data_IF_593785095997
#
_entry.id   IF_593785095997
#
_cell.length_a   1.000
_cell.length_b   1.000
_cell.length_c   1.000
_cell.angle_alpha   90.00
_cell.angle_beta   90.00
_cell.angle_gamma   90.00
#
_symmetry.space_group_name_H-M   'P 1'
#
loop_
_entity.id
_entity.type
_entity.pdbx_description
1 polymer ?
#
# COMPACT_ATOMS: atom_id res chain seq x y z
N UNK A 1 42.69 -5.55 -74.81
CA UNK A 1 43.71 -5.29 -73.63
C UNK A 1 43.97 -6.40 -72.98
N UNK A 2 44.73 -7.04 -72.14
CA UNK A 2 45.03 -8.56 -71.60
C UNK A 2 44.50 -8.67 -70.37
N UNK A 3 44.24 -9.61 -69.87
CA UNK A 3 43.75 -10.17 -68.47
C UNK A 3 45.10 -10.26 -67.77
N UNK A 4 45.53 -9.65 -67.02
CA UNK A 4 46.43 -9.58 -66.34
C UNK A 4 46.10 -10.86 -64.96
N UNK A 5 46.49 -11.99 -65.16
CA UNK A 5 45.79 -12.67 -64.03
C UNK A 5 46.72 -13.07 -62.78
N UNK A 6 46.18 -12.39 -61.87
CA UNK A 6 46.74 -12.44 -60.38
C UNK A 6 47.57 -13.78 -60.50
N UNK A 7 49.15 -13.92 -60.76
CA UNK A 7 49.65 -14.93 -60.41
C UNK A 7 49.73 -14.96 -58.66
N UNK A 8 49.46 -16.18 -57.79
CA UNK A 8 49.75 -16.15 -56.86
C UNK A 8 51.26 -16.73 -56.58
N UNK A 9 51.69 -16.49 -55.57
CA UNK A 9 53.28 -17.43 -55.20
C UNK A 9 52.91 -18.44 -55.13
N UNK A 10 53.85 -19.46 -56.11
CA UNK A 10 53.84 -21.03 -55.35
C UNK A 10 54.61 -21.17 -54.28
N UNK A 11 54.21 -22.36 -54.02
CA UNK A 11 54.34 -22.88 -52.68
C UNK A 11 56.05 -23.35 -52.45
N UNK A 12 56.59 -22.45 -50.97
CA UNK A 12 57.72 -22.52 -50.90
C UNK A 12 58.11 -24.34 -51.10
N UNK A 13 59.93 -24.14 -51.46
CA UNK A 13 60.40 -25.39 -51.70
C UNK A 13 59.97 -26.09 -50.74
N UNK A 14 59.42 -27.32 -49.97
CA UNK A 14 59.42 -28.09 -48.73
C UNK A 14 57.59 -28.60 -48.40
N UNK A 15 56.53 -27.53 -49.02
CA UNK A 15 55.28 -28.10 -48.75
C UNK A 15 54.96 -28.52 -49.50
N UNK A 16 54.13 -30.05 -48.73
CA UNK A 16 53.46 -30.81 -49.46
C UNK A 16 52.19 -30.55 -49.68
N UNK A 17 51.48 -29.46 -49.99
CA UNK A 17 50.49 -29.38 -50.99
C UNK A 17 49.84 -27.42 -50.97
N UNK A 18 49.92 -27.64 -52.44
CA UNK A 18 49.56 -26.38 -53.25
C UNK A 18 48.45 -25.43 -52.36
N UNK A 19 49.10 -23.95 -52.22
CA UNK A 19 48.24 -23.08 -51.47
C UNK A 19 47.74 -22.06 -52.33
N UNK A 20 46.71 -21.63 -52.60
CA UNK A 20 46.01 -21.14 -53.99
C UNK A 20 44.55 -20.26 -53.48
N UNK A 21 43.10 -19.97 -53.92
CA UNK A 21 41.88 -19.66 -53.86
C UNK A 21 41.43 -20.61 -53.52
N UNK A 22 40.54 -20.91 -52.33
CA UNK A 22 39.99 -21.25 -51.72
C UNK A 22 40.77 -23.22 -50.92
N UNK A 23 42.21 -22.46 -50.99
CA UNK A 23 43.26 -23.74 -50.43
C UNK A 23 43.92 -23.34 -49.30
N UNK A 24 43.44 -22.90 -48.21
CA UNK A 24 44.22 -22.47 -47.24
C UNK A 24 45.16 -23.16 -46.87
N UNK A 25 46.39 -22.34 -46.54
CA UNK A 25 47.42 -23.25 -45.64
C UNK A 25 47.09 -23.99 -44.59
N UNK A 26 48.20 -25.39 -44.94
CA UNK A 26 47.49 -26.53 -43.96
C UNK A 26 47.79 -26.21 -42.27
N UNK A 27 48.88 -25.30 -41.94
CA UNK A 27 49.38 -24.93 -40.95
C UNK A 27 48.28 -24.16 -40.19
N UNK A 28 47.46 -23.83 -40.74
CA UNK A 28 46.17 -22.31 -40.18
C UNK A 28 45.43 -22.89 -40.29
N UNK A 29 44.67 -23.84 -40.61
CA UNK A 29 43.18 -24.77 -41.12
C UNK A 29 43.20 -24.89 -39.24
N UNK A 30 41.80 -24.61 -39.15
CA UNK A 30 41.32 -24.72 -37.36
C UNK A 30 40.98 -26.26 -37.80
N UNK A 31 41.32 -26.93 -36.66
CA UNK A 31 40.94 -28.64 -36.08
C UNK A 31 39.14 -29.08 -36.57
N UNK A 32 39.31 -29.94 -37.09
CA UNK A 32 37.73 -30.31 -36.76
C UNK A 32 37.22 -30.45 -35.43
N UNK A 33 36.07 -29.93 -35.04
CA UNK A 33 35.58 -29.69 -33.52
C UNK A 33 36.34 -28.75 -32.73
N UNK A 34 36.88 -27.76 -33.56
CA UNK A 34 37.45 -26.84 -32.33
C UNK A 34 37.12 -25.32 -33.31
N UNK A 35 36.91 -24.92 -32.21
CA UNK A 35 36.01 -23.33 -32.55
C UNK A 35 37.71 -22.36 -32.49
N UNK A 36 37.84 -21.62 -33.53
CA UNK A 36 39.03 -20.84 -33.91
C UNK A 36 38.91 -19.80 -32.92
N UNK A 37 37.61 -19.34 -32.07
CA UNK A 37 37.29 -18.66 -30.78
C UNK A 37 36.97 -19.07 -30.14
N UNK A 38 37.60 -20.09 -29.11
CA UNK A 38 37.31 -20.75 -27.62
C UNK A 38 36.04 -19.65 -26.61
N UNK A 39 36.55 -18.58 -26.67
CA UNK A 39 36.13 -17.41 -25.68
C UNK A 39 34.71 -16.56 -26.76
N UNK A 40 33.74 -17.32 -28.03
CA UNK A 40 33.56 -16.81 -28.35
C UNK A 40 31.81 -17.37 -27.92
N UNK A 41 30.79 -16.67 -28.40
CA UNK A 41 29.43 -16.98 -28.45
C UNK A 41 29.48 -18.69 -28.06
N UNK A 42 28.87 -19.03 -27.00
CA UNK A 42 28.46 -20.65 -26.97
C UNK A 42 27.51 -20.83 -28.00
N UNK A 43 27.60 -22.35 -28.47
CA UNK A 43 27.10 -22.58 -29.54
C UNK A 43 25.69 -23.31 -28.64
N UNK A 44 24.23 -22.53 -29.25
CA UNK A 44 22.97 -22.46 -28.57
C UNK A 44 22.62 -21.85 -27.41
N UNK A 45 23.40 -20.32 -26.97
CA UNK A 45 22.78 -19.70 -26.03
C UNK A 45 21.63 -18.47 -26.70
N UNK A 46 20.74 -19.16 -26.64
CA UNK A 46 19.42 -18.44 -27.00
C UNK A 46 19.25 -17.51 -25.65
N UNK A 47 18.55 -16.27 -26.17
CA UNK A 47 18.45 -15.02 -25.01
C UNK A 47 17.03 -15.43 -24.21
N UNK A 48 17.50 -15.76 -23.25
CA UNK A 48 16.60 -16.28 -22.08
C UNK A 48 15.49 -15.28 -22.42
N UNK A 49 13.97 -15.83 -23.11
CA UNK A 49 12.97 -14.68 -22.84
C UNK A 49 12.23 -15.40 -21.06
N UNK A 50 12.27 -13.41 -20.31
CA UNK A 50 11.69 -13.70 -19.19
C UNK A 50 10.53 -15.04 -18.45
N UNK A 51 10.34 -15.21 -17.96
CA UNK A 51 9.26 -16.40 -16.96
C UNK A 51 7.99 -16.07 -17.63
N UNK A 52 7.12 -16.48 -17.51
CA UNK A 52 5.72 -16.24 -17.86
C UNK A 52 5.22 -15.10 -16.90
N UNK A 53 5.82 -15.32 -15.45
CA UNK A 53 5.89 -14.12 -14.36
C UNK A 53 6.64 -13.43 -14.44
N UNK A 54 7.32 -13.04 -15.37
CA UNK A 54 8.39 -12.08 -15.39
C UNK A 54 7.79 -10.85 -15.86
N UNK A 55 7.23 -9.73 -15.49
CA UNK A 55 6.44 -8.71 -16.01
C UNK A 55 7.67 -7.83 -15.95
N UNK A 56 9.01 -7.99 -16.63
CA UNK A 56 10.22 -7.01 -16.21
C UNK A 56 9.60 -5.38 -16.87
N UNK A 57 8.79 -5.37 -17.94
CA UNK A 57 8.26 -4.18 -18.64
C UNK A 57 7.86 -3.27 -17.32
N UNK A 58 6.63 -4.30 -16.86
CA UNK A 58 5.33 -3.71 -16.00
C UNK A 58 6.33 -2.99 -14.19
N UNK A 59 7.71 -3.87 -14.21
CA UNK A 59 8.12 -3.61 -13.37
C UNK A 59 9.15 -1.93 -13.62
N UNK A 60 9.75 -1.74 -14.91
CA UNK A 60 10.80 -0.99 -15.11
C UNK A 60 9.53 0.44 -15.45
N UNK A 61 8.00 0.00 -16.28
CA UNK A 61 7.42 1.30 -16.10
C UNK A 61 6.95 1.92 -14.73
N UNK A 62 6.48 0.97 -13.77
CA UNK A 62 6.46 1.76 -12.37
C UNK A 62 7.54 2.07 -11.29
N UNK A 63 8.68 1.99 -11.72
CA UNK A 63 10.13 2.25 -11.41
C UNK A 63 10.23 3.53 -11.92
N UNK A 64 9.97 3.57 -12.51
CA UNK A 64 10.36 5.02 -13.46
C UNK A 64 9.34 6.31 -13.05
N UNK A 65 7.66 5.53 -13.33
CA UNK A 65 6.53 6.35 -12.82
C UNK A 65 6.67 7.05 -11.82
N UNK A 66 7.52 5.98 -10.72
CA UNK A 66 7.70 6.64 -9.09
C UNK A 66 8.80 7.31 -9.13
N UNK A 67 9.84 6.91 -9.82
CA UNK A 67 11.02 7.93 -9.57
C UNK A 67 10.99 9.06 -9.39
N UNK A 68 10.93 9.89 -8.28
CA UNK A 68 11.32 11.91 -8.50
C UNK A 68 12.05 12.15 -9.36
N UNK A 69 11.56 13.41 -9.98
CA UNK A 69 11.78 14.36 -10.61
C UNK A 69 11.78 15.65 -10.06
N UNK A 70 13.02 16.45 -10.49
CA UNK A 70 12.61 18.04 -10.61
C UNK A 70 11.61 18.73 -11.22
N UNK A 71 10.84 18.79 -11.10
CA UNK A 71 10.12 20.09 -11.99
C UNK A 71 10.02 21.43 -11.29
N UNK A 72 9.84 22.28 -12.38
CA UNK A 72 10.19 24.46 -12.53
C UNK A 72 8.37 24.17 -11.94
N UNK A 73 7.95 25.01 -10.84
CA UNK A 73 6.27 25.55 -11.08
C UNK A 73 6.73 26.78 -10.39
N UNK A 74 6.88 27.82 -11.37
CA UNK A 74 6.80 29.20 -11.69
C UNK A 74 8.02 29.71 -11.18
N UNK A 75 8.38 30.23 -9.75
CA UNK A 75 9.59 30.44 -8.51
C UNK A 75 10.23 29.30 -8.11
N UNK A 76 9.64 28.49 -8.24
CA UNK A 76 9.61 27.43 -7.02
C UNK A 76 10.47 26.24 -7.89
N UNK A 77 11.29 25.23 -7.63
CA UNK A 77 11.46 24.01 -7.81
C UNK A 77 10.96 22.96 -6.71
N UNK A 78 10.42 21.91 -7.00
CA UNK A 78 9.65 20.90 -6.17
C UNK A 78 9.88 19.52 -6.71
N UNK A 79 10.42 18.24 -5.83
CA UNK A 79 10.80 17.30 -6.13
C UNK A 79 9.40 16.46 -6.17
N UNK A 80 8.90 15.82 -7.43
CA UNK A 80 7.39 15.14 -7.25
C UNK A 80 8.02 13.86 -8.23
N UNK A 81 6.96 12.55 -7.86
CA UNK A 81 7.19 11.18 -9.05
C UNK A 81 6.63 11.42 -10.41
N UNK A 82 7.58 11.33 -11.11
CA UNK A 82 7.04 11.82 -12.92
C UNK A 82 6.33 11.72 -13.20
N UNK A 83 5.23 10.02 -12.84
CA UNK A 83 4.10 9.92 -13.41
C UNK A 83 3.00 11.43 -12.94
N UNK A 84 3.51 11.97 -11.54
CA UNK A 84 2.73 12.90 -11.11
C UNK A 84 2.60 14.31 -11.63
N UNK A 85 4.17 14.52 -11.91
CA UNK A 85 4.79 15.44 -13.20
C UNK A 85 4.55 15.22 -14.44
N UNK A 86 3.88 14.83 -15.29
CA UNK A 86 3.33 13.95 -16.17
C UNK A 86 1.56 14.57 -16.25
N UNK A 87 0.82 14.19 -14.91
CA UNK A 87 -0.55 14.44 -14.95
C UNK A 87 -0.63 15.97 -14.99
N UNK A 88 0.37 16.54 -14.03
CA UNK A 88 -0.06 17.78 -14.08
C UNK A 88 0.43 19.16 -14.89
N UNK A 89 1.54 18.39 -15.90
CA UNK A 89 1.17 18.88 -17.11
C UNK A 89 0.43 19.03 -17.99
N UNK A 90 0.01 17.16 -18.07
CA UNK A 90 -1.32 16.96 -18.90
C UNK A 90 -2.39 18.13 -18.50
N UNK A 91 -2.34 18.46 -17.36
CA UNK A 91 -3.97 19.02 -16.95
C UNK A 91 -3.52 20.64 -16.82
N UNK A 92 -2.81 21.17 -17.10
CA UNK A 92 -2.21 22.08 -17.37
C UNK A 92 -2.24 22.71 -18.92
N UNK A 93 -2.15 21.50 -19.77
CA UNK A 93 -2.09 21.68 -21.35
C UNK A 93 -3.65 21.84 -21.46
N UNK A 94 -4.35 20.71 -20.98
CA UNK A 94 -5.72 20.56 -21.20
C UNK A 94 -6.48 21.82 -20.86
N UNK A 95 -6.06 22.50 -19.47
CA UNK A 95 -6.70 23.57 -19.10
C UNK A 95 -6.52 25.02 -20.42
N UNK A 96 -5.35 25.20 -20.82
CA UNK A 96 -4.77 25.86 -21.81
C UNK A 96 -5.46 25.91 -23.52
N UNK A 97 -6.57 24.84 -23.46
CA UNK A 97 -7.32 24.34 -24.36
C UNK A 97 -6.36 23.44 -25.72
N UNK A 98 -5.62 22.87 -25.24
CA UNK A 98 -4.85 21.73 -26.58
C UNK A 98 -5.99 20.61 -26.22
N UNK A 99 -6.78 20.26 -27.32
CA UNK A 99 -7.56 19.35 -27.66
C UNK A 99 -7.00 18.08 -27.60
N UNK A 100 -5.68 17.85 -27.64
CA UNK A 100 -5.23 16.76 -27.34
C UNK A 100 -5.16 16.02 -26.37
N UNK A 101 -4.23 16.90 -25.08
CA UNK A 101 -5.01 17.57 -23.84
C UNK A 101 -5.90 17.08 -23.06
N UNK A 102 -7.01 17.71 -23.45
CA UNK A 102 -8.25 18.09 -23.03
C UNK A 102 -9.04 16.45 -23.48
N UNK A 103 -8.76 15.95 -24.68
CA UNK A 103 -9.69 14.48 -24.71
C UNK A 103 -8.61 13.47 -23.90
N UNK A 104 -7.32 13.48 -23.30
CA UNK A 104 -6.43 12.20 -23.39
C UNK A 104 -7.35 12.71 -21.44
N UNK A 105 -7.01 14.40 -21.13
CA UNK A 105 -7.69 14.10 -19.86
C UNK A 105 -8.86 13.57 -19.01
N UNK A 106 -9.74 13.76 -20.23
CA UNK A 106 -11.20 13.74 -20.04
C UNK A 106 -11.37 12.09 -19.84
N UNK A 107 -11.17 11.56 -20.69
CA UNK A 107 -10.81 9.80 -20.72
C UNK A 107 -10.06 9.40 -19.43
N UNK A 108 -8.84 9.68 -19.13
CA UNK A 108 -8.55 9.22 -17.74
C UNK A 108 -9.56 9.72 -16.52
N UNK A 109 -10.41 10.76 -16.34
CA UNK A 109 -11.07 10.76 -15.68
C UNK A 109 -12.26 10.38 -15.36
N UNK A 110 -12.73 10.06 -16.76
CA UNK A 110 -13.97 9.30 -17.15
C UNK A 110 -13.12 7.49 -16.89
N UNK A 111 -12.09 6.77 -17.08
CA UNK A 111 -11.96 5.97 -16.78
C UNK A 111 -11.88 5.64 -15.14
N UNK A 112 -11.08 6.86 -14.45
CA UNK A 112 -11.08 6.61 -13.39
C UNK A 112 -12.06 6.59 -12.08
N UNK A 113 -13.19 7.51 -12.67
CA UNK A 113 -14.61 7.69 -12.40
C UNK A 113 -15.11 6.41 -11.88
N UNK A 114 -15.09 5.79 -13.47
CA UNK A 114 -15.67 4.45 -13.90
C UNK A 114 -15.45 3.19 -12.65
N UNK A 115 -13.95 3.66 -12.79
CA UNK A 115 -13.00 2.17 -11.73
C UNK A 115 -13.92 2.78 -10.58
N UNK A 116 -13.63 3.91 -9.98
CA UNK A 116 -14.05 4.09 -8.63
C UNK A 116 -15.55 4.29 -8.32
N UNK A 117 -16.54 4.21 -9.07
CA UNK A 117 -17.47 4.13 -9.08
C UNK A 117 -18.73 2.24 -9.21
N UNK A 118 -17.43 1.69 -9.95
CA UNK A 118 -17.72 0.38 -9.76
C UNK A 118 -17.28 -0.42 -8.37
N UNK A 119 -15.91 -0.08 -7.84
CA UNK A 119 -15.25 -0.40 -6.79
C UNK A 119 -16.10 -0.11 -5.61
N UNK A 120 -16.79 1.48 -5.65
CA UNK A 120 -18.09 1.47 -4.63
C UNK A 120 -19.47 1.25 -4.60
N UNK A 121 -19.82 0.90 -5.93
CA UNK A 121 -20.75 -0.32 -6.32
C UNK A 121 -20.99 -1.28 -5.37
N UNK A 122 -19.14 -2.06 -5.62
CA UNK A 122 -19.77 -3.32 -5.18
C UNK A 122 -19.25 -3.05 -3.50
N UNK A 123 -18.90 -2.73 -3.30
CA UNK A 123 -18.64 -2.37 -1.98
C UNK A 123 -19.98 -2.04 -1.07
N UNK A 124 -20.29 -1.58 -1.86
CA UNK A 124 -22.02 -0.85 -1.37
C UNK A 124 -23.46 -2.39 -1.24
N UNK A 125 -22.68 -2.73 -2.49
CA UNK A 125 -23.72 -4.41 -2.48
C UNK A 125 -23.54 -5.06 -1.46
N UNK A 126 -22.18 -5.23 -1.25
CA UNK A 126 -21.47 -6.06 -0.11
C UNK A 126 -22.11 -5.80 1.31
N UNK A 127 -21.83 -4.35 1.62
CA UNK A 127 -22.23 -4.08 2.56
C UNK A 127 -23.93 -3.82 3.39
N UNK A 128 -24.50 -3.43 2.16
CA UNK A 128 -26.19 -3.86 2.10
C UNK A 128 -26.39 -5.34 2.59
N UNK A 129 -25.58 -6.26 1.56
CA UNK A 129 -26.02 -7.66 1.62
C UNK A 129 -25.56 -7.96 3.35
N UNK A 130 -24.32 -7.87 4.12
CA UNK A 130 -24.18 -7.96 5.41
C UNK A 130 -24.94 -7.63 6.10
N UNK A 131 -25.73 -6.46 6.06
CA UNK A 131 -26.30 -5.58 6.65
C UNK A 131 -27.79 -6.40 7.40
N UNK A 132 -28.22 -6.40 6.06
CA UNK A 132 -29.50 -7.51 5.69
C UNK A 132 -29.60 -8.82 6.35
N UNK A 133 -28.31 -9.35 6.10
CA UNK A 133 -28.31 -11.03 6.32
C UNK A 133 -28.25 -11.36 7.84
N UNK A 134 -27.02 -9.99 8.60
CA UNK A 134 -27.26 -10.07 9.92
C UNK A 134 -28.68 -9.46 10.65
N UNK A 135 -28.95 -8.70 9.68
CA UNK A 135 -30.44 -8.45 10.76
C UNK A 135 -31.32 -9.63 10.80
N UNK A 136 -31.54 -10.13 9.47
CA UNK A 136 -32.64 -11.29 9.34
C UNK A 136 -32.07 -12.49 10.49
N UNK A 137 -30.43 -12.64 10.44
CA UNK A 137 -30.34 -13.82 11.61
C UNK A 137 -30.36 -13.76 12.85
N UNK A 138 -30.67 -12.28 12.93
CA UNK A 138 -30.55 -11.57 14.81
C UNK A 138 -31.96 -11.65 15.11
N UNK A 139 -32.91 -11.70 14.23
CA UNK A 139 -34.39 -11.55 13.93
C UNK A 139 -34.71 -13.06 14.10
N UNK A 140 -34.44 -14.13 13.69
CA UNK A 140 -34.28 -15.49 13.34
C UNK A 140 -33.84 -16.16 14.94
N UNK A 141 -32.64 -15.52 15.73
CA UNK A 141 -32.51 -15.83 16.82
C UNK A 141 -33.26 -15.86 17.76
N UNK A 142 -33.82 -14.21 17.60
CA UNK A 142 -34.87 -13.79 18.48
C UNK A 142 -35.91 -14.14 18.90
N UNK A 143 -36.82 -14.76 18.03
CA UNK A 143 -37.93 -15.48 17.58
C UNK A 143 -37.75 -17.33 17.93
N UNK A 144 -36.38 -17.70 17.53
CA UNK A 144 -36.00 -19.17 17.94
C UNK A 144 -35.96 -19.16 19.59
N UNK A 145 -35.40 -17.85 20.65
CA UNK A 145 -34.81 -17.56 22.01
C UNK A 145 -33.76 -18.41 21.96
N UNK A 146 -32.58 -17.99 20.94
CA UNK A 146 -31.22 -18.24 20.48
C UNK A 146 -30.48 -17.43 21.22
N UNK A 147 -29.81 -17.57 22.19
CA UNK A 147 -28.98 -16.66 22.89
C UNK A 147 -27.74 -17.34 23.55
N UNK A 148 -27.36 -18.22 23.20
CA UNK A 148 -26.08 -18.82 23.28
C UNK A 148 -24.83 -18.96 21.96
N UNK A 149 -25.18 -18.45 20.95
CA UNK A 149 -24.49 -17.74 20.00
C UNK A 149 -23.61 -17.09 19.96
N UNK A 150 -22.41 -16.46 19.11
CA UNK A 150 -21.87 -14.99 19.59
C UNK A 150 -22.62 -14.13 18.38
N UNK A 151 -22.94 -12.88 18.58
CA UNK A 151 -23.11 -11.99 17.30
C UNK A 151 -22.05 -11.94 16.42
N UNK A 152 -22.68 -11.48 15.50
CA UNK A 152 -22.61 -11.29 14.04
C UNK A 152 -21.52 -10.56 13.95
N UNK A 153 -20.01 -10.85 12.90
CA UNK A 153 -19.04 -9.45 12.81
C UNK A 153 -18.96 -9.40 11.55
N UNK A 154 -18.94 -8.20 10.61
CA UNK A 154 -19.77 -7.17 11.61
C UNK A 154 -21.65 -6.95 12.34
N UNK A 155 -21.38 -6.22 13.52
CA UNK A 155 -22.92 -6.06 13.66
C UNK A 155 -23.47 -5.29 12.58
N UNK A 156 -24.80 -5.48 12.51
CA UNK A 156 -25.36 -4.95 10.99
C UNK A 156 -25.56 -2.85 11.64
N UNK A 157 -25.68 -2.96 13.12
CA UNK A 157 -25.53 -1.81 13.32
C UNK A 157 -24.15 -0.91 13.06
N UNK A 158 -23.08 -1.44 12.97
CA UNK A 158 -22.18 -1.02 12.80
C UNK A 158 -21.96 -0.95 11.37
N UNK A 159 -22.85 -1.28 10.28
CA UNK A 159 -23.04 -0.75 8.88
C UNK A 159 -23.73 0.52 8.88
N UNK A 160 -23.06 1.60 8.92
CA UNK A 160 -23.82 2.78 8.12
C UNK A 160 -23.90 3.21 6.52
N UNK A 161 -25.14 2.99 6.33
CA UNK A 161 -24.94 3.39 5.01
C UNK A 161 -25.68 4.97 4.41
N UNK A 162 -25.12 5.98 4.01
CA UNK A 162 -25.48 7.07 3.60
C UNK A 162 -26.15 6.87 1.94
N UNK A 163 -27.71 6.31 1.87
CA UNK A 163 -28.26 6.23 0.68
C UNK A 163 -27.96 7.26 -0.65
N UNK A 164 -28.07 8.71 0.00
CA UNK A 164 -28.04 9.48 -0.98
C UNK A 164 -26.41 9.37 -1.54
N UNK A 165 -25.64 9.09 -1.04
CA UNK A 165 -24.30 9.98 -1.34
C UNK A 165 -23.70 8.08 -1.91
N UNK A 166 -24.38 6.96 -1.30
CA UNK A 166 -23.91 5.18 -1.53
C UNK A 166 -22.62 5.56 -0.47
N UNK A 167 -22.30 6.62 0.50
CA UNK A 167 -21.18 6.30 1.40
C UNK A 167 -21.41 5.03 2.52
N UNK A 168 -20.33 4.46 2.42
CA UNK A 168 -20.23 3.37 3.56
C UNK A 168 -19.32 3.45 4.80
N UNK A 169 -19.98 3.65 5.91
CA UNK A 169 -18.92 3.93 6.84
C UNK A 169 -19.11 2.34 8.44
N UNK A 170 -18.23 2.19 8.31
CA UNK A 170 -18.02 0.76 9.62
C UNK A 170 -17.99 1.64 10.60
N UNK A 171 -19.01 1.80 11.63
CA UNK A 171 -18.61 2.16 13.07
C UNK A 171 -18.50 0.77 14.02
N UNK A 172 -17.13 0.13 14.36
CA UNK A 172 -17.76 -1.08 15.12
C UNK A 172 -16.18 -2.24 14.45
N UNK A 173 -15.97 -3.26 15.30
CA UNK A 173 -15.29 -4.01 14.85
C UNK A 173 -15.86 -4.81 13.48
N UNK A 174 -14.91 -4.99 12.46
CA UNK A 174 -15.04 -5.77 11.46
C UNK A 174 -14.92 -7.59 11.60
N UNK A 175 -14.05 -7.33 12.32
CA UNK A 175 -13.56 -8.52 12.67
C UNK A 175 -13.29 -9.49 13.81
N UNK A 176 -13.21 -10.92 13.99
CA UNK A 176 -13.77 -11.42 15.53
C UNK A 176 -12.38 -10.94 16.31
N UNK A 177 -11.02 -10.88 15.87
CA UNK A 177 -9.87 -10.13 16.58
C UNK A 177 -10.05 -8.81 17.12
N UNK A 178 -10.64 -7.82 16.38
CA UNK A 178 -10.76 -6.87 16.70
C UNK A 178 -12.18 -6.55 17.91
N UNK A 179 -13.11 -7.29 17.08
CA UNK A 179 -14.16 -7.32 18.54
C UNK A 179 -13.72 -7.85 19.93
N UNK A 180 -12.79 -8.75 20.08
CA UNK A 180 -12.04 -9.30 21.03
C UNK A 180 -10.94 -8.68 21.63
N UNK A 181 -10.58 -7.92 20.62
CA UNK A 181 -9.42 -6.79 21.72
C UNK A 181 -10.20 -4.78 22.06
N UNK A 182 -11.51 -5.27 21.39
CA UNK A 182 -12.42 -4.22 21.73
C UNK A 182 -13.13 -4.00 23.21
N UNK A 183 -13.62 -5.54 23.39
CA UNK A 183 -13.94 -6.21 24.48
C UNK A 183 -12.79 -5.91 25.47
N UNK A 184 -11.67 -6.66 25.61
CA UNK A 184 -10.30 -6.55 26.22
C UNK A 184 -10.02 -5.10 26.50
N UNK A 185 -10.25 -4.29 25.74
CA UNK A 185 -9.92 -2.35 26.17
C UNK A 185 -11.18 -1.95 27.12
N UNK A 186 -12.60 -2.58 26.30
CA UNK A 186 -13.39 -2.17 27.30
C UNK A 186 -13.63 -2.73 29.10
N UNK A 187 -13.16 -3.52 28.95
CA UNK A 187 -12.55 -4.45 30.28
C UNK A 187 -11.37 -3.87 31.51
N UNK A 188 -10.63 -3.03 30.47
CA UNK A 188 -9.26 -2.55 30.90
C UNK A 188 -9.38 -0.65 31.51
N UNK A 189 -10.21 -0.62 31.02
CA UNK A 189 -10.71 0.99 31.15
C UNK A 189 -10.92 1.15 32.57
N UNK A 190 -12.12 0.45 32.93
CA UNK A 190 -12.47 0.89 34.41
C UNK A 190 -11.49 0.60 35.62
N UNK A 191 -10.26 -0.49 34.88
CA UNK A 191 -9.31 -0.91 35.64
C UNK A 191 -8.32 0.23 36.00
N UNK A 192 -8.10 1.12 34.47
CA UNK A 192 -6.92 1.88 35.01
C UNK A 192 -7.76 3.31 35.67
N UNK A 193 -8.88 3.25 35.90
CA UNK A 193 -10.07 4.52 36.22
C UNK A 193 -9.89 4.29 37.77
N UNK A 194 -10.23 3.17 38.17
CA UNK A 194 -9.95 2.51 39.79
C UNK A 194 -8.71 2.88 39.93
N UNK A 195 -7.27 2.45 39.69
CA UNK A 195 -5.64 2.95 39.67
C UNK A 195 -5.95 3.96 40.17
N UNK A 196 -6.23 5.04 38.79
CA UNK A 196 -6.25 6.15 38.69
C UNK A 196 -6.96 7.27 40.25
N UNK A 197 -8.31 6.56 40.98
CA UNK A 197 -9.08 6.90 41.91
C UNK A 197 -7.99 6.78 43.39
N UNK A 198 -7.43 5.30 43.33
CA UNK A 198 -6.76 5.38 44.49
C UNK A 198 -5.33 5.44 44.78
N UNK A 199 -4.72 6.43 43.39
CA UNK A 199 -3.84 6.89 43.33
C UNK A 199 -3.95 8.64 43.81
N UNK A 200 -5.36 9.12 43.58
CA UNK A 200 -5.91 10.20 44.27
C UNK A 200 -6.03 10.04 45.46
N UNK A 201 -6.74 9.27 46.03
CA UNK A 201 -6.86 8.81 47.08
C UNK A 201 -5.47 8.90 48.13
N UNK A 202 -4.96 8.43 48.08
CA UNK A 202 -3.03 7.92 48.43
C UNK A 202 -2.69 9.31 48.04
N UNK A 203 -2.54 10.34 47.24
CA UNK A 203 -2.46 11.71 47.45
C UNK A 203 -3.33 12.69 48.44
N UNK A 204 -4.30 12.21 48.56
CA UNK A 204 -5.32 13.43 49.82
C UNK A 204 -4.28 13.25 51.30
N UNK A 205 -3.85 11.72 51.75
CA UNK A 205 -3.39 11.85 52.86
C UNK A 205 -1.66 11.64 52.77
N UNK A 206 -1.34 12.13 52.20
CA UNK A 206 0.32 11.94 51.90
C UNK A 206 0.45 13.48 52.00
N UNK A 207 1.75 13.72 53.13
CA UNK A 207 2.26 14.51 53.25
C UNK A 207 4.17 14.86 53.07
N UNK A 208 4.65 13.58 53.08
CA UNK A 208 5.61 13.79 52.02
C UNK A 208 5.97 14.59 50.56
N UNK A 209 6.76 15.65 50.82
CA UNK A 209 6.79 16.56 49.21
C UNK A 209 6.91 15.93 47.76
N UNK A 210 8.15 14.82 47.94
CA UNK A 210 8.92 14.27 47.11
C UNK A 210 7.99 12.86 46.46
N UNK A 211 7.12 12.02 47.59
CA UNK A 211 6.12 11.22 47.39
C UNK A 211 5.07 11.76 46.60
N UNK A 212 4.67 13.14 46.93
CA UNK A 212 3.26 13.67 46.64
C UNK A 212 3.70 13.98 44.73
N UNK A 213 4.70 14.62 45.01
CA UNK A 213 5.52 14.34 42.97
C UNK A 213 5.38 13.17 42.46
N UNK A 214 5.87 12.39 42.71
CA UNK A 214 5.74 11.04 42.66
C UNK A 214 4.55 10.13 42.27
N UNK A 215 3.47 11.01 43.17
CA UNK A 215 2.04 10.17 42.69
C UNK A 215 1.46 10.92 41.89
N UNK A 216 1.63 12.50 41.77
CA UNK A 216 1.05 13.55 40.80
C UNK A 216 1.77 12.89 39.08
N UNK A 217 2.50 12.70 39.53
CA UNK A 217 3.52 12.05 38.08
C UNK A 217 2.43 10.81 37.57
N UNK A 218 2.53 9.89 38.64
CA UNK A 218 1.88 8.87 38.36
C UNK A 218 0.53 8.83 37.85
N UNK A 219 -0.36 9.59 38.37
CA UNK A 219 -1.74 10.03 37.79
C UNK A 219 -1.66 10.39 37.01
N UNK A 220 -0.99 11.29 36.49
CA UNK A 220 -0.89 12.29 35.06
C UNK A 220 -0.84 11.38 34.26
N UNK A 221 0.31 9.82 34.01
CA UNK A 221 0.48 9.09 33.54
C UNK A 221 -0.96 7.88 33.42
N UNK A 222 -1.22 7.51 34.24
CA UNK A 222 -2.62 6.92 34.30
C UNK A 222 -3.77 7.66 33.59
N UNK A 223 -3.79 9.20 33.95
CA UNK A 223 -5.01 10.13 32.66
C UNK A 223 -4.66 10.12 31.73
N UNK A 224 -3.40 10.19 31.56
CA UNK A 224 -2.95 10.28 30.08
C UNK A 224 -3.31 8.76 28.97
N UNK A 225 -2.76 7.59 29.55
CA UNK A 225 -3.25 6.46 29.09
C UNK A 225 -4.92 6.01 29.52
N UNK A 226 -5.54 6.80 29.81
CA UNK A 226 -7.04 6.58 29.80
C UNK A 226 -7.52 7.34 28.99
N UNK A 227 -7.20 8.49 28.78
CA UNK A 227 -7.32 9.49 27.90
C UNK A 227 -7.56 9.29 26.29
N UNK A 228 -6.09 8.34 25.98
CA UNK A 228 -5.67 8.27 25.14
C UNK A 228 -6.50 6.91 24.59
N UNK A 229 -7.13 5.74 25.56
CA UNK A 229 -8.16 4.62 25.56
C UNK A 229 -9.11 5.04 24.91
N UNK A 230 -9.69 6.14 26.11
CA UNK A 230 -11.09 6.54 26.18
C UNK A 230 -11.50 7.08 24.56
N UNK A 231 -10.72 7.88 23.78
CA UNK A 231 -10.10 8.90 22.68
C UNK A 231 -10.59 7.47 21.65
N UNK A 232 -9.86 6.59 21.59
CA UNK A 232 -9.76 5.60 20.69
C UNK A 232 -10.74 4.66 20.16
N UNK A 233 -11.49 4.84 21.98
CA UNK A 233 -13.16 3.86 22.18
C UNK A 233 -14.09 4.43 21.82
N UNK A 234 -14.07 6.21 21.83
CA UNK A 234 -15.24 6.77 21.52
C UNK A 234 -15.52 6.91 19.99
N UNK A 235 -14.19 6.93 18.98
CA UNK A 235 -14.03 6.97 17.77
C UNK A 235 -15.24 6.04 17.21
N UNK A 236 -15.15 4.90 17.99
CA UNK A 236 -16.03 3.85 17.39
C UNK A 236 -17.37 3.95 18.57
N UNK A 237 -18.36 4.69 17.86
CA UNK A 237 -19.48 5.37 18.63
C UNK A 237 -20.48 3.98 19.54
N UNK A 238 -20.18 3.55 20.19
CA UNK A 238 -20.82 2.75 21.00
C UNK A 238 -21.69 3.38 22.04
N UNK A 239 -22.86 2.92 22.16
CA UNK A 239 -23.93 3.20 23.27
C UNK A 239 -23.15 3.27 24.88
N UNK A 240 -23.10 3.27 25.35
CA UNK A 240 -22.17 3.00 26.58
C UNK A 240 -20.94 4.02 27.28
N UNK A 241 -20.17 4.54 26.28
CA UNK A 241 -19.09 5.04 26.56
C UNK A 241 -18.93 6.96 26.92
N UNK A 242 -20.30 6.93 26.97
CA UNK A 242 -21.09 8.70 27.26
C UNK A 242 -21.27 8.79 28.49
N UNK A 243 -20.24 8.41 29.26
CA UNK A 243 -20.29 8.84 30.80
C UNK A 243 -19.44 9.26 31.34
N UNK A 244 -18.43 10.19 31.46
CA UNK A 244 -18.05 10.84 32.55
C UNK A 244 -16.74 12.28 31.96
N UNK A 245 -18.12 13.29 31.32
CA UNK A 245 -17.33 14.79 31.11
C UNK A 245 -17.87 15.06 33.03
N UNK A 246 -16.96 14.88 33.79
CA UNK A 246 -16.14 15.59 35.17
C UNK A 246 -16.34 16.81 34.69
N UNK A 247 -16.98 17.98 34.53
CA UNK A 247 -16.93 19.72 34.98
C UNK A 247 -16.44 19.94 35.73
N UNK A 248 -14.98 20.39 35.58
CA UNK A 248 -14.55 20.70 36.51
C UNK A 248 -14.85 22.14 36.83
N UNK A 249 -15.80 22.83 38.17
CA UNK A 249 -16.20 23.92 38.57
C UNK A 249 -14.94 23.76 39.41
N UNK A 250 -14.33 25.17 38.62
CA UNK A 250 -13.31 26.28 39.12
C UNK A 250 -14.09 27.42 40.37
N UNK A 251 -14.49 26.78 41.84
CA UNK A 251 -14.47 27.74 42.57
C UNK A 251 -13.20 28.33 43.00
N UNK A 252 -13.17 29.87 42.27
CA UNK A 252 -12.11 31.07 43.17
C UNK A 252 -13.15 31.50 43.75
N UNK A 253 -13.43 31.53 45.41
CA UNK A 253 -13.63 32.40 46.19
C UNK A 253 -13.04 32.29 47.63
N UNK A 254 -12.22 33.47 47.85
CA UNK A 254 -11.15 33.50 49.20
C UNK A 254 -10.03 34.12 48.85
#
# INVERSE_FOLDING_TARGET
>A
MKDEKLVLPAAGPGASYEVGYAKPPAAKRFKPGQSGNPKGRPKGSRNKRPGLHEERMKDIILDDAYRDVTVREGHRSVSIPMAQAVMRSLAINAAQGQLRAQRLFSQLLAEVESSRNMLHAEYLDKAITCKIDGEKELRRRAELGITNQPEPVPHPDHVKIDFRSGEVNIVGPMTREEKEELKYWLAKLPKIREAIDELEGALMDETVPDEITGLEVSIAQGEELYDKINTALNVVDIPGAQSSRRVRMTERNG
#
